data_IF_812692118313
#
_entry.id   IF_812692118313
#
_cell.length_a   1.000
_cell.length_b   1.000
_cell.length_c   1.000
_cell.angle_alpha   90.00
_cell.angle_beta   90.00
_cell.angle_gamma   90.00
#
_symmetry.space_group_name_H-M   'P 1'
#
loop_
_entity.id
_entity.type
_entity.pdbx_description
1 polymer ?
#
# COMPACT_ATOMS: atom_id res chain seq x y z
N UNK A 1 5.09 -8.92 6.01
CA UNK A 1 6.42 -9.79 5.73
C UNK A 1 7.30 -9.01 5.26
N UNK A 2 7.46 -8.22 3.97
CA UNK A 2 8.34 -7.29 2.95
C UNK A 2 9.20 -6.23 3.72
N UNK A 3 8.02 -5.84 4.48
CA UNK A 3 8.17 -4.28 5.55
C UNK A 3 9.40 -4.90 6.35
N UNK A 4 8.84 -5.69 6.48
CA UNK A 4 9.70 -6.77 8.56
C UNK A 4 11.15 -6.92 7.96
N UNK A 5 11.36 -7.94 6.79
CA UNK A 5 13.00 -7.60 6.48
C UNK A 5 13.42 -6.79 6.41
N UNK A 6 13.10 -5.49 5.47
CA UNK A 6 13.80 -4.01 5.58
C UNK A 6 13.62 -3.69 6.18
N UNK A 7 12.82 -3.15 7.54
CA UNK A 7 13.22 -2.71 8.95
C UNK A 7 14.45 -3.40 9.51
N UNK A 8 14.08 -5.08 9.46
CA UNK A 8 14.81 -5.73 10.12
C UNK A 8 16.30 -5.45 9.97
N UNK A 9 16.73 -5.11 8.29
CA UNK A 9 18.24 -5.23 7.79
C UNK A 9 18.45 -3.32 8.02
N UNK A 10 17.94 -2.76 7.22
CA UNK A 10 18.24 -1.40 7.32
C UNK A 10 18.15 -0.79 8.11
N UNK A 11 17.37 -1.01 9.78
CA UNK A 11 17.00 -0.39 10.73
C UNK A 11 18.36 -0.47 12.07
N UNK A 12 19.30 0.18 11.86
CA UNK A 12 20.39 -0.30 12.68
C UNK A 12 19.86 0.36 14.21
N UNK A 13 18.54 0.57 14.83
CA UNK A 13 18.16 1.28 15.47
C UNK A 13 16.63 0.75 15.48
N UNK A 14 16.39 0.26 17.03
CA UNK A 14 14.71 -0.01 17.51
C UNK A 14 13.55 0.39 16.84
N UNK A 15 13.87 1.50 16.11
CA UNK A 15 12.52 2.12 15.40
C UNK A 15 12.69 2.15 14.08
N UNK A 16 11.32 2.00 13.69
CA UNK A 16 11.21 1.70 12.17
C UNK A 16 9.78 3.20 11.67
N UNK A 17 9.67 3.57 10.79
CA UNK A 17 8.38 4.18 10.26
C UNK A 17 7.38 3.29 9.58
N UNK A 18 6.45 3.31 10.00
CA UNK A 18 5.39 2.49 9.91
C UNK A 18 4.62 3.19 8.44
N UNK A 19 4.59 3.96 8.25
CA UNK A 19 4.68 5.02 6.84
C UNK A 19 3.49 4.99 6.37
N UNK A 20 2.78 4.82 5.33
CA UNK A 20 1.46 4.92 5.01
C UNK A 20 0.46 4.06 5.50
N UNK A 21 -0.25 4.21 6.22
CA UNK A 21 -1.36 3.44 6.96
C UNK A 21 -2.90 4.23 6.36
N UNK A 22 -3.77 2.99 6.25
CA UNK A 22 -5.38 2.98 6.31
C UNK A 22 -6.48 2.61 6.93
N UNK A 23 -7.27 3.47 7.49
CA UNK A 23 -8.22 2.19 8.57
C UNK A 23 -9.21 1.51 7.59
N UNK A 24 -8.47 0.57 7.21
CA UNK A 24 -8.91 -0.33 6.57
C UNK A 24 -10.50 -1.26 6.76
N UNK A 25 -10.14 -1.74 8.12
CA UNK A 25 -11.23 -2.36 8.65
C UNK A 25 -12.52 -1.37 9.06
N UNK A 26 -12.55 -0.26 9.01
CA UNK A 26 -13.35 1.00 9.07
C UNK A 26 -13.95 0.86 8.06
N UNK A 27 -13.46 0.93 6.61
CA UNK A 27 -13.79 0.23 5.24
C UNK A 27 -14.16 -0.69 4.91
N UNK A 28 -14.52 -1.71 5.90
CA UNK A 28 -14.91 -2.96 5.47
C UNK A 28 -13.99 -4.14 4.73
N UNK A 29 -12.80 -3.44 4.97
CA UNK A 29 -11.74 -4.60 4.02
C UNK A 29 -10.39 -5.01 5.43
N UNK A 30 -9.84 -5.68 4.96
CA UNK A 30 -8.52 -6.60 6.01
C UNK A 30 -7.49 -5.21 6.09
N UNK A 31 -7.02 -5.13 7.40
CA UNK A 31 -6.44 -4.81 8.32
C UNK A 31 -5.25 -5.56 8.39
N UNK A 32 -4.18 -4.63 7.99
CA UNK A 32 -2.29 -5.50 8.15
C UNK A 32 -2.98 -5.92 9.62
N UNK A 33 -1.73 -6.94 9.93
CA UNK A 33 -1.56 -7.31 11.38
C UNK A 33 -1.18 -5.98 12.84
N UNK A 34 -0.25 -5.18 11.77
CA UNK A 34 0.70 -4.11 13.00
C UNK A 34 -0.05 -2.61 13.46
N UNK A 35 -1.74 -2.67 13.39
CA UNK A 35 -1.90 -1.77 14.16
C UNK A 35 -3.88 -2.18 13.67
N UNK A 36 -4.51 -1.76 14.47
CA UNK A 36 -5.81 -1.98 15.14
C UNK A 36 -6.68 -0.53 15.05
N UNK A 37 -7.65 -0.95 14.25
CA UNK A 37 -8.79 0.27 14.13
C UNK A 37 -9.90 0.20 14.53
N UNK A 38 -10.17 1.50 15.62
CA UNK A 38 -11.88 1.42 16.23
C UNK A 38 -11.72 3.05 15.34
N UNK A 39 -13.65 2.68 15.35
CA UNK A 39 -14.28 4.15 15.19
C UNK A 39 -15.69 4.20 15.37
N UNK A 40 -15.96 5.50 15.86
CA UNK A 40 -16.97 5.48 16.43
C UNK A 40 -18.11 6.68 15.18
N UNK A 41 -19.12 7.32 15.16
CA UNK A 41 -19.86 7.90 14.73
C UNK A 41 -20.03 7.17 13.26
N UNK A 42 -21.02 8.08 12.37
CA UNK A 42 -21.61 7.15 11.04
C UNK A 42 -20.10 7.65 9.76
N UNK A 43 -19.55 6.50 9.79
CA UNK A 43 -18.53 6.47 8.77
C UNK A 43 -18.80 5.83 7.01
N UNK A 44 -18.64 6.16 5.77
CA UNK A 44 -18.53 5.22 4.71
C UNK A 44 -17.61 5.23 3.98
N UNK A 45 -17.43 4.20 2.94
CA UNK A 45 -16.12 4.20 2.24
C UNK A 45 -16.41 4.22 0.88
N UNK A 46 -15.61 4.39 0.09
CA UNK A 46 -15.78 4.24 -0.96
C UNK A 46 -14.10 3.23 -1.84
N UNK A 47 -14.56 2.69 -2.59
CA UNK A 47 -13.08 1.95 -3.12
C UNK A 47 -13.14 1.58 -4.43
N UNK A 48 -11.56 2.11 -5.12
CA UNK A 48 -11.38 1.80 -6.54
C UNK A 48 -11.82 0.64 -7.05
N UNK A 49 -12.06 -0.47 -6.31
CA UNK A 49 -12.15 -1.38 -6.71
C UNK A 49 -14.03 -1.90 -7.24
N UNK A 50 -15.13 -1.13 -6.88
CA UNK A 50 -16.40 -1.32 -6.82
C UNK A 50 -16.72 -0.68 -8.07
N UNK A 51 -17.56 -0.48 -8.63
CA UNK A 51 -18.38 -0.30 -9.47
C UNK A 51 -18.99 0.96 -9.76
N UNK A 52 -19.10 1.59 -8.71
CA UNK A 52 -19.74 3.09 -8.22
C UNK A 52 -18.78 4.12 -8.48
N UNK A 53 -19.59 5.40 -8.97
CA UNK A 53 -18.29 6.14 -9.07
C UNK A 53 -17.81 6.56 -7.75
N UNK A 54 -17.12 6.59 -7.45
CA UNK A 54 -15.88 7.23 -6.25
C UNK A 54 -15.18 8.29 -6.84
N UNK A 55 -14.82 9.43 -6.29
CA UNK A 55 -14.05 10.57 -5.84
C UNK A 55 -13.14 10.68 -5.27
N UNK A 56 -12.17 11.31 -4.81
CA UNK A 56 -11.26 11.85 -3.84
C UNK A 56 -10.54 10.50 -3.78
N UNK A 57 -10.23 9.42 -4.28
CA UNK A 57 -9.58 8.47 -3.63
C UNK A 57 -8.16 8.51 -3.78
N UNK A 58 -7.59 8.07 -2.77
CA UNK A 58 -5.87 8.74 -2.31
C UNK A 58 -5.52 7.45 -3.22
N UNK A 59 -3.89 7.14 -2.71
CA UNK A 59 -3.22 6.71 -2.79
C UNK A 59 -3.49 5.13 -2.95
N UNK A 60 -3.88 4.61 -1.72
CA UNK A 60 -4.72 3.03 -1.25
C UNK A 60 -6.03 2.86 -1.87
N UNK A 61 -6.41 3.79 -3.27
CA UNK A 61 -7.52 3.33 -3.44
C UNK A 61 -9.19 3.45 -2.95
N UNK A 62 -8.89 3.92 -1.87
CA UNK A 62 -9.92 4.24 -1.28
C UNK A 62 -9.82 5.83 -0.30
N UNK A 63 -10.95 5.54 0.06
CA UNK A 63 -11.27 7.40 1.06
C UNK A 63 -12.29 6.55 2.11
N UNK A 64 -12.53 6.88 2.96
CA UNK A 64 -13.36 7.20 3.98
C UNK A 64 -13.81 8.65 4.14
N UNK A 65 -15.26 8.48 4.71
CA UNK A 65 -16.05 9.84 4.34
C UNK A 65 -17.19 10.15 5.61
N UNK A 66 -17.28 10.93 6.28
CA UNK A 66 -18.21 11.16 7.29
C UNK A 66 -18.71 13.00 7.46
N UNK A 67 -20.20 12.83 7.60
CA UNK A 67 -20.79 14.28 7.75
C UNK A 67 -21.46 14.15 9.18
N UNK A 68 -20.57 12.97 9.72
CA UNK A 68 -21.60 13.23 11.62
C UNK A 68 -20.86 14.01 11.91
N UNK A 69 -22.19 14.69 12.97
CA UNK A 69 -22.15 15.92 14.11
C UNK A 69 -20.70 15.58 14.68
N UNK A 70 -20.37 14.38 15.19
CA UNK A 70 -19.27 13.24 15.84
C UNK A 70 -18.51 12.26 15.51
N UNK A 71 -17.79 12.49 14.88
CA UNK A 71 -17.32 11.10 14.16
C UNK A 71 -15.55 10.57 14.81
N UNK A 72 -15.18 9.48 15.36
CA UNK A 72 -13.67 9.48 15.76
C UNK A 72 -13.12 8.07 14.88
N UNK A 73 -11.93 8.16 14.69
CA UNK A 73 -10.99 7.31 13.98
C UNK A 73 -9.67 6.96 14.96
N UNK A 74 -9.81 5.70 15.90
CA UNK A 74 -8.58 5.57 17.16
C UNK A 74 -7.80 4.43 16.02
N UNK A 75 -6.60 4.95 16.00
CA UNK A 75 -5.36 4.10 15.57
C UNK A 75 -4.86 3.43 16.60
N UNK A 76 -4.65 2.32 16.83
CA UNK A 76 -3.83 1.48 18.18
C UNK A 76 -2.40 0.71 17.28
N UNK A 77 -1.30 0.97 17.38
CA UNK A 77 0.28 0.43 16.61
C UNK A 77 -0.19 -1.04 17.27
N UNK A 78 -0.02 -1.79 17.12
CA UNK A 78 1.15 -3.08 17.48
C UNK A 78 2.35 -3.63 17.25
N UNK A 79 3.03 -3.67 18.26
CA UNK A 79 4.14 -3.53 18.24
C UNK A 79 4.51 -5.37 17.99
N UNK A 80 4.13 -6.05 16.62
CA UNK A 80 4.67 -7.55 16.59
C UNK A 80 5.68 -8.04 16.56
N UNK A 81 6.86 -7.31 16.51
CA UNK A 81 7.92 -7.51 16.62
C UNK A 81 9.37 -6.80 17.61
N UNK A 82 9.39 -7.85 19.02
CA UNK A 82 10.28 -6.86 19.70
C UNK A 82 11.31 -5.69 19.57
N UNK A 83 11.63 -5.95 18.57
CA UNK A 83 12.95 -5.41 17.92
C UNK A 83 12.39 -4.31 17.19
N UNK A 84 11.63 -4.18 17.06
CA UNK A 84 10.87 -2.99 16.07
C UNK A 84 9.79 -1.99 17.09
N UNK A 85 10.46 -1.12 17.12
CA UNK A 85 9.60 -0.30 18.10
C UNK A 85 8.51 0.63 17.24
N UNK A 86 7.35 0.58 16.80
CA UNK A 86 6.49 1.85 15.79
C UNK A 86 5.65 2.16 16.81
N UNK A 87 6.35 3.61 17.08
CA UNK A 87 6.13 4.49 17.56
C UNK A 87 5.08 6.20 16.82
N UNK A 88 4.27 6.41 17.43
CA UNK A 88 4.27 7.93 16.47
C UNK A 88 4.39 8.66 17.18
N UNK A 89 5.59 9.53 16.38
CA UNK A 89 6.01 10.85 16.58
C UNK A 89 5.72 12.02 15.48
N UNK A 90 5.39 11.64 14.46
CA UNK A 90 4.95 12.53 13.47
C UNK A 90 3.52 11.60 12.80
N UNK A 91 2.68 12.61 12.59
CA UNK A 91 1.52 12.18 11.82
C UNK A 91 1.34 13.13 10.71
N UNK A 92 0.82 12.33 9.25
CA UNK A 92 0.21 13.73 8.29
C UNK A 92 -0.90 12.87 7.79
N UNK A 93 -1.90 13.59 8.06
CA UNK A 93 -3.33 13.11 7.05
C UNK A 93 -3.49 13.82 5.78
N UNK A 94 -3.72 12.59 4.93
CA UNK A 94 -4.31 12.95 3.93
C UNK A 94 -5.44 13.66 3.82
N UNK A 95 -6.55 14.46 3.93
CA UNK A 95 -7.81 14.87 4.42
C UNK A 95 -8.58 15.64 3.39
N UNK A 96 -9.48 16.19 2.90
CA UNK A 96 -10.36 17.09 2.59
C UNK A 96 -11.66 17.47 3.25
N UNK A 97 -11.64 18.32 3.51
CA UNK A 97 -12.53 19.17 4.31
C UNK A 97 -12.68 20.79 4.26
N UNK A 98 -14.11 21.44 4.38
CA UNK A 98 -14.02 22.98 4.52
C UNK A 98 -13.76 23.51 5.63
N UNK A 99 -12.71 24.10 6.04
CA UNK A 99 -12.40 24.49 7.72
C UNK A 99 -13.56 24.98 8.46
N UNK A 100 -14.21 25.93 7.06
CA UNK A 100 -15.63 26.58 8.19
C UNK A 100 -16.61 25.50 8.73
N UNK A 101 -16.57 24.23 8.18
CA UNK A 101 -17.23 23.30 8.29
C UNK A 101 -17.14 22.44 9.42
N UNK A 102 -15.39 22.18 9.40
CA UNK A 102 -15.15 21.23 10.62
C UNK A 102 -14.18 21.26 11.44
N UNK A 103 -14.18 21.31 12.13
CA UNK A 103 -13.12 21.35 13.58
C UNK A 103 -12.37 19.60 13.79
N UNK A 104 -11.07 19.59 13.62
CA UNK A 104 -10.35 18.38 13.84
C UNK A 104 -9.59 18.55 15.29
N UNK A 105 -9.15 17.01 15.58
CA UNK A 105 -8.62 17.03 16.97
C UNK A 105 -7.73 15.99 16.85
N UNK A 106 -6.58 15.76 17.32
CA UNK A 106 -5.73 13.98 17.10
C UNK A 106 -5.27 14.50 18.76
N UNK A 107 -5.11 13.31 19.28
CA UNK A 107 -5.07 12.63 20.67
C UNK A 107 -5.43 14.89 21.41
N UNK A 108 -6.56 15.26 21.49
CA UNK A 108 -6.88 16.40 21.92
C UNK A 108 -6.66 17.51 21.85
N UNK A 109 -5.88 17.61 20.91
CA UNK A 109 -4.80 18.64 20.33
C UNK A 109 -5.41 19.05 19.70
N UNK A 110 -5.94 20.15 18.76
CA UNK A 110 -6.43 21.00 17.86
C UNK A 110 -5.53 20.83 16.14
N UNK A 111 -6.17 20.61 15.27
CA UNK A 111 -5.52 20.76 14.40
C UNK A 111 -5.52 21.78 13.09
N UNK A 112 -4.73 22.35 12.59
CA UNK A 112 -5.23 23.26 11.63
C UNK A 112 -4.45 23.16 10.14
N UNK A 113 -5.85 22.90 9.28
CA UNK A 113 -4.95 22.91 7.57
C UNK A 113 -4.39 23.86 7.65
N UNK A 114 -3.08 23.26 6.48
CA UNK A 114 -2.15 23.97 5.65
C UNK A 114 -3.19 24.06 4.70
N UNK A 115 -3.40 25.13 4.18
CA UNK A 115 -4.24 25.76 3.11
C UNK A 115 -3.50 25.50 1.68
N UNK A 116 -2.55 24.92 1.50
CA UNK A 116 -2.02 24.80 -0.22
C UNK A 116 -2.09 23.36 0.06
N UNK A 117 -2.10 22.46 0.38
CA UNK A 117 -2.18 21.02 0.45
C UNK A 117 -3.75 20.39 0.98
N UNK A 118 -3.97 18.99 0.69
CA UNK A 118 -5.17 18.07 1.30
C UNK A 118 -4.11 17.21 2.28
N UNK A 119 -3.28 17.76 3.11
CA UNK A 119 -2.57 16.85 3.58
C UNK A 119 -1.98 18.31 4.73
N UNK A 120 -2.43 17.61 6.23
CA UNK A 120 -2.25 18.14 7.30
C UNK A 120 -0.92 17.24 8.31
N UNK A 121 -0.24 18.06 9.00
CA UNK A 121 1.48 17.32 9.48
C UNK A 121 1.06 18.12 11.05
N UNK A 122 1.33 16.68 12.02
CA UNK A 122 1.20 16.97 13.31
C UNK A 122 2.21 16.23 13.80
N UNK A 123 3.08 17.21 15.01
CA UNK A 123 4.46 16.46 15.95
C UNK A 123 3.79 16.28 17.03
N UNK A 124 4.23 15.40 17.66
CA UNK A 124 3.81 14.41 18.92
C UNK A 124 5.03 15.12 19.68
N UNK A 125 4.95 15.93 20.93
CA UNK A 125 6.63 15.96 22.35
C UNK A 125 6.99 14.67 22.51
N UNK A 126 5.91 13.76 22.84
CA UNK A 126 5.71 12.31 23.52
C UNK A 126 5.76 11.44 22.14
N UNK A 127 6.83 10.16 21.46
CA UNK A 127 6.22 9.56 20.81
C UNK A 127 4.57 8.69 21.50
N UNK A 128 3.78 8.32 20.42
CA UNK A 128 2.35 8.15 21.17
C UNK A 128 2.63 6.06 20.40
N UNK A 129 1.20 5.70 21.32
CA UNK A 129 1.59 4.23 20.56
C UNK A 129 -0.23 4.00 19.73
N UNK A 130 -0.59 5.17 20.24
CA UNK A 130 -1.87 5.66 19.42
C UNK A 130 -1.98 6.42 18.95
N UNK A 131 -2.89 6.71 17.97
CA UNK A 131 -3.45 8.05 17.54
C UNK A 131 -5.17 8.32 17.37
N UNK A 132 -5.62 8.91 17.69
CA UNK A 132 -7.38 9.32 17.91
C UNK A 132 -7.11 10.60 17.24
N UNK A 133 -8.04 10.57 15.96
CA UNK A 133 -8.71 11.18 15.08
C UNK A 133 -10.05 11.99 15.81
N UNK A 134 -10.03 13.26 16.17
CA UNK A 134 -11.64 13.55 16.47
C UNK A 134 -12.37 14.55 15.40
N UNK A 135 -13.26 14.45 14.49
CA UNK A 135 -13.85 14.62 13.45
C UNK A 135 -14.75 15.73 14.13
N UNK A 136 -15.42 16.90 14.26
CA UNK A 136 -16.73 17.51 15.18
C UNK A 136 -16.97 18.45 13.29
N UNK A 137 -18.45 17.90 13.41
CA UNK A 137 -18.97 19.09 12.44
C UNK A 137 -19.54 20.78 13.05
N UNK A 138 -19.07 21.92 13.08
CA UNK A 138 -19.22 22.81 13.83
C UNK A 138 -20.68 23.54 12.58
N UNK A 139 -20.80 23.34 11.42
CA UNK A 139 -21.84 23.72 10.85
C UNK A 139 -23.42 22.86 10.22
N UNK A 140 -24.25 22.49 11.05
CA UNK A 140 -25.02 20.91 11.02
C UNK A 140 -25.53 20.87 9.88
N UNK A 141 -25.96 22.41 9.29
CA UNK A 141 -26.75 22.31 7.59
C UNK A 141 -25.97 22.25 6.90
N UNK A 142 -24.91 22.40 6.61
CA UNK A 142 -23.88 22.30 5.67
C UNK A 142 -23.79 20.30 4.98
N UNK A 143 -24.02 20.43 3.96
CA UNK A 143 -24.03 18.92 3.54
C UNK A 143 -22.24 18.21 2.81
N UNK A 144 -21.63 19.37 3.30
CA UNK A 144 -20.27 18.85 2.95
C UNK A 144 -19.82 17.84 3.29
N UNK A 145 -18.56 17.28 3.03
CA UNK A 145 -17.86 15.68 3.84
C UNK A 145 -16.61 15.96 4.30
N UNK A 146 -16.18 15.68 5.19
CA UNK A 146 -15.13 14.93 5.85
C UNK A 146 -14.64 14.09 5.15
N UNK A 147 -13.32 13.98 4.26
CA UNK A 147 -12.91 12.90 3.72
C UNK A 147 -11.08 12.63 4.00
N UNK A 148 -11.38 11.09 4.31
CA UNK A 148 -9.47 11.00 4.63
C UNK A 148 -9.16 10.11 3.95
N UNK A 149 -7.87 9.92 2.87
CA UNK A 149 -7.84 8.71 1.82
C UNK A 149 -6.67 8.47 2.60
N UNK A 150 -6.05 8.70 3.51
CA UNK A 150 -4.33 8.21 3.87
C UNK A 150 -3.94 9.08 5.59
N UNK A 151 -3.01 7.92 5.90
CA UNK A 151 -2.42 8.75 7.14
C UNK A 151 -0.86 7.95 6.94
N UNK A 152 -0.03 8.79 7.09
CA UNK A 152 1.01 8.68 6.86
C UNK A 152 1.86 8.41 8.80
N UNK A 153 2.47 7.60 9.30
CA UNK A 153 2.80 7.64 10.65
C UNK A 153 4.52 7.24 10.64
N UNK A 154 5.45 8.30 11.02
CA UNK A 154 6.71 8.20 11.39
C UNK A 154 7.33 8.25 12.89
N UNK A 155 8.02 7.91 13.21
CA UNK A 155 8.87 7.59 14.52
C UNK A 155 10.20 8.58 14.17
N UNK A 156 10.91 8.17 13.10
CA UNK A 156 11.86 9.33 13.06
C UNK A 156 11.97 9.76 12.11
N UNK A 157 13.05 10.69 11.71
CA UNK A 157 13.06 11.45 10.29
C UNK A 157 14.11 10.86 9.71
N UNK A 158 15.07 10.20 9.79
CA UNK A 158 16.06 9.59 9.43
C UNK A 158 16.19 8.16 9.59
N UNK A 159 14.49 7.04 8.71
CA UNK A 159 14.33 5.81 9.22
C UNK A 159 14.19 5.68 7.90
N UNK A 160 13.88 4.02 7.40
CA UNK A 160 13.04 3.60 6.07
C UNK A 160 11.24 3.65 6.49
N UNK A 161 10.89 3.89 5.61
CA UNK A 161 9.76 4.33 4.84
C UNK A 161 9.19 3.62 4.14
N UNK A 162 8.40 2.18 5.25
CA UNK A 162 7.64 1.91 4.00
C UNK A 162 6.07 1.65 3.78
N UNK A 163 5.73 2.38 2.87
CA UNK A 163 4.40 2.60 2.45
C UNK A 163 3.78 1.34 1.95
N UNK A 164 2.80 0.77 3.12
CA UNK A 164 2.41 -0.33 2.56
C UNK A 164 0.92 0.19 1.70
N UNK A 165 0.44 -0.46 0.61
CA UNK A 165 -0.64 0.28 -0.08
C UNK A 165 -1.06 -1.06 -1.10
N UNK A 166 -2.56 -1.42 -1.05
CA UNK A 166 -2.92 -2.72 -1.13
C UNK A 166 -4.61 -2.42 -0.84
N UNK A 167 -4.72 -2.98 -1.91
CA UNK A 167 -6.73 -3.60 -1.87
C UNK A 167 -6.71 -4.23 -2.09
N UNK A 168 -7.71 -5.26 -1.15
CA UNK A 168 -8.03 -6.84 -1.88
C UNK A 168 -9.08 -6.02 -3.29
N UNK A 169 -8.84 -7.30 -4.39
CA UNK A 169 -9.56 -7.13 -5.65
C UNK A 169 -8.71 -6.21 -6.87
N UNK A 170 -7.51 -5.29 -6.11
CA UNK A 170 -7.08 -4.43 -6.56
C UNK A 170 -6.42 -4.54 -8.14
N UNK A 171 -6.85 -3.80 -8.88
CA UNK A 171 -5.81 -3.78 -10.24
C UNK A 171 -5.16 -2.59 -11.02
N UNK A 172 -4.45 -2.84 -12.04
CA UNK A 172 -4.01 -1.68 -12.42
C UNK A 172 -4.68 -0.70 -12.64
N UNK A 173 -5.80 -0.91 -13.31
CA UNK A 173 -7.38 -0.09 -14.00
C UNK A 173 -7.85 0.74 -12.59
N UNK A 174 -7.64 -0.26 -11.03
CA UNK A 174 -8.62 0.49 -9.98
C UNK A 174 -7.43 1.69 -9.40
N UNK A 175 -6.05 1.27 -9.81
CA UNK A 175 -5.23 2.27 -8.92
C UNK A 175 -5.76 3.81 -9.98
N UNK A 176 -5.63 3.31 -11.45
CA UNK A 176 -5.79 4.39 -12.11
C UNK A 176 -7.12 5.15 -12.00
N UNK A 177 -8.32 4.98 -11.45
CA UNK A 177 -9.19 5.76 -10.96
C UNK A 177 -8.90 6.71 -9.78
N UNK A 178 -7.44 6.33 -9.09
CA UNK A 178 -7.51 7.29 -7.67
C UNK A 178 -6.81 8.78 -8.58
N UNK A 179 -8.07 9.90 -8.28
CA UNK A 179 -7.46 10.98 -8.34
C UNK A 179 -6.36 11.68 -7.72
N UNK A 180 -6.34 11.51 -6.47
CA UNK A 180 -5.40 12.19 -5.67
C UNK A 180 -3.72 11.38 -5.74
N UNK A 181 -3.64 9.99 -6.36
CA UNK A 181 -2.69 9.13 -6.25
C UNK A 181 -1.26 10.65 -7.00
N UNK A 182 -1.75 10.98 -7.88
CA UNK A 182 -0.51 11.89 -8.40
C UNK A 182 0.25 13.39 -6.94
N UNK A 183 -0.88 13.68 -5.94
CA UNK A 183 -0.87 14.67 -5.26
C UNK A 183 -0.05 13.65 -4.22
N UNK A 184 -0.38 12.52 -4.08
CA UNK A 184 0.08 11.85 -2.93
C UNK A 184 1.20 11.38 -3.21
N UNK A 185 1.82 11.08 -4.35
CA UNK A 185 3.24 10.57 -5.08
C UNK A 185 4.08 11.51 -4.80
N UNK A 186 3.39 12.80 -5.27
CA UNK A 186 4.49 13.92 -4.75
C UNK A 186 4.68 14.51 -3.33
N UNK A 187 3.53 14.23 -2.88
CA UNK A 187 4.17 14.64 -0.94
C UNK A 187 4.67 13.07 -0.54
N UNK A 188 4.96 12.25 -0.82
CA UNK A 188 5.67 11.25 -0.33
C UNK A 188 7.30 11.01 -1.24
N UNK A 189 7.08 11.32 -2.31
CA UNK A 189 8.57 11.37 -2.74
C UNK A 189 8.96 10.39 -2.44
N UNK A 190 8.67 8.96 -2.86
CA UNK A 190 9.47 7.44 -2.95
C UNK A 190 10.70 7.61 -3.74
N UNK A 191 11.90 7.19 -2.71
CA UNK A 191 12.67 6.41 -3.86
C UNK A 191 12.36 5.52 -4.38
N UNK A 192 11.98 4.05 -3.99
CA UNK A 192 11.45 3.08 -4.96
C UNK A 192 9.89 3.44 -4.65
N UNK A 193 9.27 2.18 -5.58
CA UNK A 193 8.01 1.86 -6.05
C UNK A 193 7.86 0.36 -6.37
N UNK A 194 7.59 -0.64 -5.85
CA UNK A 194 7.46 -1.87 -5.96
C UNK A 194 5.57 -2.04 -6.72
N UNK A 195 5.52 -2.20 -7.49
CA UNK A 195 4.14 -2.88 -8.22
C UNK A 195 4.17 -3.89 -8.18
N UNK A 196 3.25 -4.85 -7.20
CA UNK A 196 2.63 -6.18 -7.04
C UNK A 196 1.35 -6.16 -7.79
N UNK A 197 0.92 -5.88 -8.93
CA UNK A 197 -0.75 -6.58 -9.71
C UNK A 197 -0.12 -7.68 -10.56
N UNK A 198 -1.08 -7.99 -11.26
CA UNK A 198 -1.98 -9.27 -12.09
C UNK A 198 -2.83 -10.36 -11.58
N UNK A 199 -1.88 -10.74 -10.45
CA UNK A 199 -2.95 -11.94 -10.33
C UNK A 199 -4.39 -12.09 -9.98
N UNK A 200 -4.96 -10.49 -9.69
CA UNK A 200 -6.67 -10.26 -9.76
C UNK A 200 -7.28 -9.99 -11.76
N UNK A 201 -6.34 -9.66 -12.06
CA UNK A 201 -6.64 -9.28 -13.32
C UNK A 201 -6.47 -11.03 -14.22
N UNK A 202 -5.21 -11.53 -14.02
CA UNK A 202 -5.21 -12.74 -14.74
C UNK A 202 -6.47 -13.97 -13.91
N UNK A 203 -7.09 -13.98 -12.51
CA UNK A 203 -8.11 -14.55 -12.42
C UNK A 203 -9.14 -14.60 -12.71
N UNK A 204 -9.59 -13.31 -13.64
CA UNK A 204 -10.73 -13.81 -14.57
C UNK A 204 -10.54 -14.17 -15.68
N UNK A 205 -11.96 -14.43 -15.70
CA UNK A 205 -12.30 -15.61 -17.11
C UNK A 205 -11.84 -14.40 -18.62
N UNK A 206 -12.46 -13.37 -18.44
CA UNK A 206 -12.15 -12.13 -19.46
C UNK A 206 -11.07 -11.28 -19.64
N UNK A 207 -9.73 -12.33 -18.97
CA UNK A 207 -8.53 -11.26 -18.99
C UNK A 207 -8.55 -11.21 -20.23
N UNK A 208 -7.44 -10.12 -20.72
CA UNK A 208 -6.68 -9.22 -22.03
C UNK A 208 -5.67 -8.76 -21.51
N UNK A 209 -4.68 -9.59 -21.77
CA UNK A 209 -3.16 -9.05 -21.50
C UNK A 209 -2.89 -7.98 -22.35
N UNK A 210 -3.42 -7.72 -23.29
CA UNK A 210 -2.75 -6.66 -24.00
C UNK A 210 -3.34 -5.21 -23.16
N UNK A 211 -4.95 -5.16 -22.51
CA UNK A 211 -5.81 -4.27 -22.07
C UNK A 211 -4.71 -4.52 -20.70
N UNK A 212 -4.33 -5.16 -19.72
CA UNK A 212 -3.62 -5.06 -18.73
C UNK A 212 -2.22 -4.32 -18.63
N UNK A 213 -1.58 -4.80 -20.02
CA UNK A 213 -0.55 -3.81 -20.66
C UNK A 213 -0.43 -2.48 -20.68
N UNK A 214 -1.36 -1.77 -21.16
CA UNK A 214 -1.98 -1.01 -21.38
C UNK A 214 -2.20 -0.29 -20.21
N UNK A 215 -2.47 -0.73 -19.27
CA UNK A 215 -3.30 -0.09 -17.56
C UNK A 215 -1.83 -0.63 -17.20
N UNK A 216 -1.14 -1.31 -17.50
CA UNK A 216 0.30 -1.20 -16.31
C UNK A 216 0.90 -0.51 -16.46
N UNK A 217 1.58 -0.07 -18.16
CA UNK A 217 1.80 1.06 -18.54
C UNK A 217 1.91 2.67 -18.29
N UNK A 218 0.46 2.85 -18.10
CA UNK A 218 -0.13 3.90 -17.93
C UNK A 218 0.26 4.53 -16.37
N UNK A 219 0.02 3.48 -15.75
CA UNK A 219 0.34 3.50 -13.83
C UNK A 219 1.96 3.68 -13.61
N UNK A 220 2.19 2.98 -14.87
CA UNK A 220 3.86 3.46 -14.86
C UNK A 220 4.73 4.50 -14.46
N UNK A 221 3.90 5.29 -16.33
CA UNK A 221 3.80 6.68 -16.79
C UNK A 221 3.35 7.51 -15.58
N UNK A 222 2.01 7.36 -14.86
CA UNK A 222 1.51 8.00 -13.98
C UNK A 222 2.95 8.47 -12.34
N UNK A 223 3.36 7.43 -12.10
CA UNK A 223 4.08 7.42 -11.03
C UNK A 223 5.49 7.86 -10.86
N UNK A 224 5.92 7.52 -12.41
CA UNK A 224 7.21 8.40 -12.58
C UNK A 224 6.85 9.84 -13.03
N UNK A 225 5.68 10.31 -13.45
CA UNK A 225 5.29 11.87 -13.59
C UNK A 225 5.40 12.68 -12.34
N UNK A 226 5.04 11.52 -11.22
CA UNK A 226 4.93 12.28 -9.96
C UNK A 226 5.99 11.94 -8.88
N UNK A 227 6.87 11.09 -8.92
CA UNK A 227 7.88 10.80 -7.65
C UNK A 227 9.04 10.87 -8.16
N UNK A 228 9.09 12.14 -9.49
CA UNK A 228 10.75 11.99 -9.80
C UNK A 228 11.41 11.11 -10.36
N UNK A 229 12.66 10.94 -9.76
CA UNK A 229 13.58 9.53 -10.07
C UNK A 229 13.15 8.21 -9.52
N UNK A 230 12.15 8.26 -8.70
CA UNK A 230 11.90 6.97 -8.19
C UNK A 230 12.34 5.55 -9.03
N UNK A 231 13.20 4.63 -8.96
CA UNK A 231 13.13 3.31 -8.69
C UNK A 231 11.81 2.42 -9.11
N UNK A 232 11.78 2.02 -10.19
CA UNK A 232 10.25 1.23 -10.40
C UNK A 232 10.83 -0.03 -10.27
N UNK A 233 9.70 -1.35 -9.80
CA UNK A 233 10.20 -2.76 -9.79
C UNK A 233 8.74 -3.50 -10.15
N UNK A 234 8.86 -4.07 -10.63
CA UNK A 234 7.44 -4.53 -11.05
C UNK A 234 7.73 -6.30 -10.13
N UNK A 235 6.90 -6.85 -10.16
CA UNK A 235 6.83 -8.48 -9.69
C UNK A 235 5.78 -9.16 -10.23
N UNK A 236 6.02 -10.12 -10.91
CA UNK A 236 5.52 -11.11 -11.60
C UNK A 236 3.90 -11.69 -10.55
N UNK A 237 2.79 -12.04 -10.58
CA UNK A 237 1.69 -12.92 -10.12
C UNK A 237 2.39 -14.70 -10.21
N UNK A 238 2.25 -15.27 -9.10
CA UNK A 238 2.79 -16.33 -9.31
C UNK A 238 1.84 -17.44 -9.63
N UNK A 239 2.53 -18.50 -10.00
CA UNK A 239 1.06 -19.25 -10.38
C UNK A 239 -0.04 -19.89 -9.74
N UNK A 240 -1.03 -19.92 -9.66
CA UNK A 240 -2.40 -19.92 -9.02
C UNK A 240 -3.31 -20.74 -9.88
N UNK A 241 -4.51 -21.49 -9.09
CA UNK A 241 -5.63 -22.02 -9.26
C UNK A 241 -6.95 -21.49 -9.43
N UNK A 242 -7.89 -21.56 -10.15
CA UNK A 242 -9.14 -20.90 -10.80
C UNK A 242 -10.05 -21.45 -9.86
N UNK A 243 -10.91 -21.06 -8.74
CA UNK A 243 -11.68 -21.65 -7.82
C UNK A 243 -11.03 -22.94 -6.87
N UNK A 244 -10.13 -23.03 -6.93
CA UNK A 244 -8.99 -23.62 -6.37
C UNK A 244 -8.44 -25.41 -7.34
N UNK A 245 -9.29 -25.67 -8.47
CA UNK A 245 -9.07 -26.55 -8.79
C UNK A 245 -8.48 -26.48 -10.87
N UNK A 246 -8.78 -25.22 -11.23
CA UNK A 246 -9.00 -25.25 -12.64
C UNK A 246 -7.37 -24.45 -12.82
N UNK A 247 -6.85 -25.26 -14.26
CA UNK A 247 -5.47 -24.39 -14.20
C UNK A 247 -5.62 -23.08 -14.49
N UNK A 248 -5.06 -22.20 -14.61
CA UNK A 248 -5.04 -20.60 -14.81
C UNK A 248 -3.65 -20.24 -15.81
N UNK A 249 -4.31 -20.43 -17.23
CA UNK A 249 -3.17 -19.84 -18.26
C UNK A 249 -2.85 -18.45 -18.12
N UNK A 250 -3.86 -17.43 -17.39
CA UNK A 250 -3.64 -16.17 -17.68
C UNK A 250 -2.24 -15.56 -16.71
N UNK A 251 -2.01 -16.23 -15.92
CA UNK A 251 -0.68 -15.86 -14.74
C UNK A 251 0.77 -15.73 -15.89
N UNK A 252 0.49 -17.22 -16.69
CA UNK A 252 1.93 -16.60 -17.61
C UNK A 252 1.78 -15.42 -18.84
N UNK A 253 0.37 -15.53 -19.11
CA UNK A 253 0.21 -14.20 -20.03
C UNK A 253 0.51 -12.76 -19.38
N UNK A 254 -0.27 -12.70 -18.02
CA UNK A 254 0.15 -11.63 -16.89
C UNK A 254 1.69 -11.49 -16.92
N UNK A 255 2.40 -12.47 -16.43
CA UNK A 255 3.83 -12.33 -16.87
C UNK A 255 4.46 -11.58 -17.77
N UNK A 256 4.21 -12.42 -18.94
CA UNK A 256 4.73 -12.11 -20.52
C UNK A 256 4.68 -10.65 -20.16
N UNK A 257 3.47 -10.24 -20.16
CA UNK A 257 3.11 -8.66 -20.37
C UNK A 257 3.85 -7.45 -19.06
N UNK A 258 3.79 -8.21 -17.87
CA UNK A 258 5.21 -7.59 -16.93
C UNK A 258 6.50 -7.60 -17.33
N UNK A 259 6.91 -8.28 -17.86
CA UNK A 259 8.06 -8.61 -18.58
C UNK A 259 8.49 -7.45 -19.11
N UNK A 260 7.52 -7.78 -20.64
CA UNK A 260 7.58 -6.55 -21.56
C UNK A 260 7.75 -5.25 -21.16
N UNK A 261 6.64 -4.84 -20.42
CA UNK A 261 6.39 -3.21 -19.45
C UNK A 261 7.63 -2.83 -18.97
N UNK A 262 8.47 -3.82 -18.02
CA UNK A 262 9.85 -3.65 -17.29
C UNK A 262 10.89 -3.20 -18.36
N UNK A 263 11.20 -3.95 -19.46
CA UNK A 263 11.90 -3.89 -20.71
C UNK A 263 11.61 -2.44 -21.47
N UNK A 264 10.50 -2.48 -21.86
CA UNK A 264 10.04 -1.24 -22.33
C UNK A 264 10.06 0.08 -21.86
N UNK A 265 9.84 0.41 -20.29
CA UNK A 265 10.07 1.13 -19.83
C UNK A 265 11.00 1.32 -19.25
N UNK A 266 11.82 0.96 -19.09
CA UNK A 266 12.79 0.69 -17.65
C UNK A 266 13.12 0.45 -16.55
N UNK A 267 12.35 -0.13 -15.83
CA UNK A 267 12.49 -0.78 -14.84
C UNK A 267 12.76 -2.40 -14.53
N UNK A 268 12.80 -2.04 -13.16
CA UNK A 268 13.48 -3.83 -12.66
C UNK A 268 12.58 -4.48 -12.86
N UNK A 269 12.29 -6.06 -12.90
CA UNK A 269 10.88 -7.18 -12.65
C UNK A 269 11.94 -8.14 -11.86
N UNK A 270 10.83 -8.78 -10.76
CA UNK A 270 11.23 -9.52 -9.54
C UNK A 270 10.10 -11.05 -10.18
N UNK A 271 10.53 -11.74 -11.11
CA UNK A 271 10.05 -13.09 -11.76
C UNK A 271 9.30 -13.55 -10.83
N UNK A 272 8.47 -13.63 -10.01
CA UNK A 272 8.33 -14.55 -8.94
C UNK A 272 7.34 -16.08 -9.64
N UNK A 273 6.50 -15.72 -10.97
CA UNK A 273 6.13 -17.12 -11.71
C UNK A 273 7.31 -17.89 -11.93
N UNK A 274 8.96 -17.92 -12.18
CA UNK A 274 9.39 -18.83 -12.24
C UNK A 274 10.02 -19.41 -11.05
N UNK A 275 10.27 -18.15 -10.13
CA UNK A 275 10.72 -18.90 -8.78
C UNK A 275 9.80 -19.58 -8.21
N UNK A 276 9.03 -19.60 -8.53
CA UNK A 276 8.16 -20.28 -7.88
C UNK A 276 7.96 -21.66 -8.45
N UNK A 277 8.61 -21.48 -9.43
CA UNK A 277 8.48 -23.16 -10.30
C UNK A 277 7.46 -23.40 -11.37
N UNK A 278 6.92 -21.80 -12.57
CA UNK A 278 6.52 -22.36 -13.17
C UNK A 278 4.83 -22.80 -13.21
N UNK A 279 4.44 -23.16 -14.52
CA UNK A 279 3.13 -24.17 -14.67
C UNK A 279 2.73 -24.95 -13.74
N UNK A 280 1.96 -25.08 -12.79
CA UNK A 280 1.74 -26.12 -11.64
C UNK A 280 2.46 -25.95 -10.56
N UNK A 281 3.38 -24.93 -10.19
CA UNK A 281 4.29 -24.76 -9.02
C UNK A 281 3.35 -24.85 -7.86
N UNK A 282 2.08 -23.92 -8.25
CA UNK A 282 0.86 -23.68 -7.02
C UNK A 282 0.59 -25.53 -6.65
N UNK A 283 0.92 -26.35 -6.87
CA UNK A 283 0.13 -27.80 -6.65
C UNK A 283 1.61 -28.52 -5.19
N UNK A 284 2.83 -28.01 -5.88
CA UNK A 284 4.02 -28.24 -5.12
C UNK A 284 3.98 -27.62 -3.93
N UNK A 285 3.56 -26.10 -4.12
CA UNK A 285 3.35 -25.18 -2.64
C UNK A 285 2.59 -25.72 -2.03
N UNK A 286 1.04 -25.79 -2.40
CA UNK A 286 0.35 -26.70 -1.60
C UNK A 286 0.38 -28.27 -1.27
N UNK A 287 1.45 -28.70 -1.94
CA UNK A 287 1.56 -30.04 -0.89
C UNK A 287 2.97 -30.09 0.59
N UNK A 288 3.89 -28.85 0.17
CA UNK A 288 4.39 -27.88 1.04
C UNK A 288 3.37 -26.99 2.31
N UNK A 289 2.01 -27.35 2.14
CA UNK A 289 1.23 -26.21 2.82
C UNK A 289 1.67 -25.15 3.19
N UNK A 290 2.19 -24.47 1.53
CA UNK A 290 2.62 -22.94 1.76
C UNK A 290 1.28 -22.10 1.07
N UNK A 291 -0.17 -22.76 0.71
CA UNK A 291 -0.83 -22.03 0.17
C UNK A 291 -2.12 -22.13 0.99
N UNK A 292 -3.09 -21.04 0.81
CA UNK A 292 -4.25 -21.30 1.57
C UNK A 292 -5.07 -22.57 0.56
N UNK A 293 -6.57 -22.90 1.13
CA UNK A 293 -6.93 -23.96 0.75
C UNK A 293 -7.82 -23.31 -0.80
N UNK A 294 -7.94 -22.24 -1.13
CA UNK A 294 -8.04 -20.92 -2.54
C UNK A 294 -7.13 -21.92 -4.24
N UNK A 295 -6.16 -22.09 -3.26
CA UNK A 295 -4.83 -22.32 -4.46
C UNK A 295 -4.49 -20.81 -4.88
N UNK A 296 -5.30 -20.08 -4.81
CA UNK A 296 -5.01 -18.49 -5.08
C UNK A 296 -3.83 -17.56 -4.23
N UNK A 297 -4.27 -17.62 -3.18
CA UNK A 297 -3.63 -16.59 -2.04
C UNK A 297 -2.31 -18.12 -1.62
N UNK A 298 -1.26 -17.59 -1.53
CA UNK A 298 -0.29 -17.89 0.06
C UNK A 298 -1.25 -17.92 1.47
N UNK A 299 -1.29 -18.78 2.06
CA UNK A 299 -0.86 -18.80 3.38
C UNK A 299 0.39 -18.03 4.07
N UNK A 300 0.24 -17.94 5.52
CA UNK A 300 1.36 -17.18 6.55
C UNK A 300 3.02 -17.53 5.66
N UNK A 301 2.77 -18.86 5.81
CA UNK A 301 4.38 -19.53 5.68
C UNK A 301 4.51 -19.30 4.40
N UNK A 302 3.81 -19.51 3.46
CA UNK A 302 3.79 -19.40 1.81
C UNK A 302 4.40 -17.97 1.53
N UNK A 303 3.90 -16.93 2.43
CA UNK A 303 3.66 -15.50 2.55
C UNK A 303 5.08 -15.33 3.13
N UNK A 304 5.89 -15.78 3.91
CA UNK A 304 6.79 -15.55 4.52
C UNK A 304 8.28 -15.87 3.72
N UNK A 305 8.07 -16.85 2.91
CA UNK A 305 9.22 -18.01 2.24
C UNK A 305 9.23 -16.53 0.88
N UNK A 306 7.96 -16.26 0.38
CA UNK A 306 7.78 -15.06 -0.98
C UNK A 306 8.66 -14.22 -0.48
N UNK A 307 8.31 -13.68 0.73
CA UNK A 307 9.29 -12.38 1.29
C UNK A 307 10.74 -12.57 1.52
N UNK A 308 11.17 -13.40 2.08
CA UNK A 308 12.39 -14.10 2.03
C UNK A 308 12.92 -13.70 0.49
N UNK A 309 12.85 -14.68 -0.17
CA UNK A 309 13.17 -15.13 -1.66
C UNK A 309 12.79 -13.70 -2.31
N UNK A 310 12.18 -12.62 -2.32
CA UNK A 310 12.51 -11.62 -2.92
C UNK A 310 13.23 -10.37 -2.20
N UNK A 311 13.52 -10.72 -0.89
CA UNK A 311 14.40 -10.14 0.31
C UNK A 311 16.03 -10.04 -0.35
N UNK A 312 16.68 -11.51 -0.36
CA UNK A 312 17.26 -12.54 -0.66
C UNK A 312 18.12 -11.99 -2.54
N UNK A 313 16.86 -12.07 -2.99
CA UNK A 313 17.06 -11.13 -4.71
C UNK A 313 17.56 -9.46 -4.53
N UNK A 314 16.69 -8.83 -3.64
CA UNK A 314 17.14 -7.63 -3.35
C UNK A 314 18.43 -7.18 -2.98
N UNK A 315 19.08 -8.06 -1.77
CA UNK A 315 20.32 -8.02 -1.21
C UNK A 315 21.60 -8.29 -2.26
N UNK A 316 21.46 -9.13 -2.99
CA UNK A 316 22.59 -9.76 -3.84
C UNK A 316 22.75 -8.62 -5.04
N UNK A 317 21.76 -7.63 -5.11
CA UNK A 317 21.73 -6.57 -6.43
C UNK A 317 22.00 -5.87 -5.51
N UNK A 318 21.59 -5.54 -4.28
CA UNK A 318 22.05 -4.17 -3.53
C UNK A 318 23.69 -4.47 -3.44
N UNK A 319 23.96 -5.36 -2.87
CA UNK A 319 25.61 -5.29 -2.47
C UNK A 319 26.34 -5.45 -3.54
N UNK A 320 25.96 -6.17 -4.73
CA UNK A 320 26.63 -6.38 -5.76
C UNK A 320 26.84 -4.87 -7.12
N UNK A 321 25.91 -3.78 -6.65
CA UNK A 321 25.85 -2.64 -6.87
C UNK A 321 27.19 -1.90 -6.38
N UNK A 322 27.08 -1.98 -4.83
CA UNK A 322 27.92 -1.32 -4.00
C UNK A 322 29.14 -1.47 -4.39
N UNK A 323 29.75 -3.25 -4.63
CA UNK A 323 30.90 -3.72 -4.65
C UNK A 323 31.20 -2.94 -5.87
N UNK A 324 30.90 -2.65 -7.17
CA UNK A 324 30.92 -2.09 -8.45
C UNK A 324 31.31 -0.73 -8.23
N UNK A 325 30.96 0.00 -7.27
CA UNK A 325 30.91 1.57 -6.94
C UNK A 325 32.65 1.15 -6.05
N UNK A 326 32.88 0.51 -5.49
CA UNK A 326 34.18 0.43 -4.50
C UNK A 326 35.25 -0.09 -5.32
N UNK A 327 35.21 -0.47 -6.46
CA UNK A 327 35.84 -0.94 -7.17
C UNK A 327 36.00 -0.13 -8.49
N UNK A 328 35.90 0.48 -8.99
CA UNK A 328 35.78 1.63 -9.86
C UNK A 328 35.08 3.51 -8.78
N UNK A 329 36.78 3.86 -7.99
CA UNK A 329 36.60 4.67 -7.62
C UNK A 329 36.67 6.00 -8.58
#
# INVERSE_FOLDING_TARGET
>A
EIRKNFHHYFSNTSSANLGFIFPYHVAQTNNPGHYHTVSSGKWSSCRAVENNSCSQLGLSGINLKTRDTLATLKIKIKNYFPYLNYRIKKTELFCNYPDSTYNLRINGKPIQKRTDTNVTSIQFEQPADSLTLRVRKIKSRDSSWFRLSGIVIKHKDRAINYHGIGVNGATARSYLKSDLMPLHLKKLQPDWVIISLGTNEAYSRKFNGQSFYRNLTKLITTIRKNTGNAWILLTTPGNSLREGKYKNPNNRIAREQIIRAANEFNCGYWDFYRIMGDTGAINHWSKENLTASDKLHLNKDGYQLKANLFFDAFLSNFHSFFAKDLLNP
#
